data_IF_289323819254
#
_entry.id   IF_289323819254
#
_cell.length_a   1.000
_cell.length_b   1.000
_cell.length_c   1.000
_cell.angle_alpha   90.00
_cell.angle_beta   90.00
_cell.angle_gamma   90.00
#
_symmetry.space_group_name_H-M   'P 1'
#
loop_
_entity.id
_entity.type
_entity.pdbx_description
1 polymer ?
#
# COMPACT_ATOMS: atom_id res chain seq x y z
N UNK A 1 18.61 8.57 -0.09
CA UNK A 1 17.28 8.58 1.20
C UNK A 1 17.44 9.94 2.23
N UNK A 2 16.30 10.58 2.31
CA UNK A 2 16.14 11.68 3.37
C UNK A 2 15.28 11.14 4.64
N UNK A 3 15.62 11.33 5.96
CA UNK A 3 15.27 11.11 6.89
C UNK A 3 13.83 12.07 7.37
N UNK A 4 12.88 12.25 7.19
CA UNK A 4 11.30 12.93 7.30
C UNK A 4 10.78 12.53 8.64
N UNK A 5 10.04 13.75 9.27
CA UNK A 5 9.20 13.43 10.56
C UNK A 5 7.90 12.58 10.33
N UNK A 6 7.46 11.77 10.93
CA UNK A 6 5.94 10.94 10.80
C UNK A 6 5.03 11.99 10.50
N UNK A 7 5.06 13.03 11.19
CA UNK A 7 4.32 14.40 10.53
C UNK A 7 3.88 14.81 9.25
N UNK A 8 5.28 15.09 8.13
CA UNK A 8 5.48 15.64 7.21
C UNK A 8 5.28 14.26 6.64
N UNK A 9 5.04 12.68 6.29
CA UNK A 9 5.39 12.15 5.59
C UNK A 9 3.75 12.03 6.15
N UNK A 10 3.27 11.79 6.60
CA UNK A 10 0.96 11.46 6.84
C UNK A 10 0.86 13.37 6.14
N UNK A 11 1.33 14.13 6.72
CA UNK A 11 0.55 15.24 5.88
C UNK A 11 0.69 15.43 4.36
N UNK A 12 1.96 14.28 3.68
CA UNK A 12 2.25 14.12 2.28
C UNK A 12 0.82 13.53 1.60
N UNK A 13 1.00 12.08 2.75
CA UNK A 13 -0.39 11.01 2.07
C UNK A 13 -1.87 12.16 1.94
N UNK A 14 -2.22 12.63 3.04
CA UNK A 14 -3.32 13.34 3.10
C UNK A 14 -3.39 14.43 2.21
N UNK A 15 -2.16 15.03 1.84
CA UNK A 15 -2.30 16.11 0.63
C UNK A 15 -2.48 14.96 -0.82
N UNK A 16 -2.16 14.22 -0.89
CA UNK A 16 -2.18 13.52 -1.67
C UNK A 16 -3.55 12.71 -2.32
N UNK A 17 -4.13 12.49 -1.28
CA UNK A 17 -5.72 12.18 -0.71
C UNK A 17 -6.53 12.86 -0.90
N UNK A 18 -6.48 13.98 -0.52
CA UNK A 18 -7.45 15.15 -0.66
C UNK A 18 -7.33 15.50 -2.52
N UNK A 19 -6.04 15.49 -3.15
CA UNK A 19 -6.06 16.15 -4.11
C UNK A 19 -6.62 15.15 -5.03
N UNK A 20 -6.25 13.78 -5.13
CA UNK A 20 -6.78 13.02 -5.94
C UNK A 20 -8.55 12.89 -5.70
N UNK A 21 -8.84 12.60 -4.57
CA UNK A 21 -10.55 13.21 -4.31
C UNK A 21 -10.85 14.18 -4.98
N UNK A 22 -10.84 15.46 -5.11
CA UNK A 22 -10.82 16.58 -5.81
C UNK A 22 -11.29 16.62 -6.76
N UNK A 23 -9.67 15.72 -7.64
CA UNK A 23 -10.18 15.43 -8.86
C UNK A 23 -11.40 14.74 -9.08
N UNK A 24 -11.24 13.58 -8.46
CA UNK A 24 -12.65 12.83 -8.88
C UNK A 24 -14.03 13.43 -8.65
N UNK A 25 -13.94 14.41 -8.29
CA UNK A 25 -15.61 15.29 -7.96
C UNK A 25 -15.94 15.49 -6.60
N UNK A 26 -15.34 14.87 -6.00
CA UNK A 26 -15.65 14.86 -4.35
C UNK A 26 -15.76 16.21 -3.25
N UNK A 27 -16.87 16.47 -2.97
CA UNK A 27 -16.70 17.46 -2.17
C UNK A 27 -15.53 18.13 -1.56
N UNK A 28 -15.05 19.08 -1.37
CA UNK A 28 -13.66 19.78 0.12
C UNK A 28 -14.17 19.44 1.25
N UNK A 29 -15.18 19.24 1.74
CA UNK A 29 -15.80 18.65 2.98
C UNK A 29 -15.26 17.05 3.50
N UNK A 30 -15.89 16.01 2.14
CA UNK A 30 -15.74 15.04 2.12
C UNK A 30 -14.54 14.21 1.74
N UNK A 31 -13.44 14.77 0.59
CA UNK A 31 -12.44 14.63 0.18
C UNK A 31 -11.43 15.06 2.15
N UNK A 32 -11.60 15.89 2.53
CA UNK A 32 -10.79 16.51 3.74
C UNK A 32 -10.83 15.19 4.63
N UNK A 33 -12.64 14.84 5.19
CA UNK A 33 -12.79 13.89 5.83
C UNK A 33 -12.05 12.51 5.83
N UNK A 34 -12.42 11.85 4.27
CA UNK A 34 -11.57 10.64 3.96
C UNK A 34 -10.42 10.56 3.95
N UNK A 35 -9.91 11.76 3.90
CA UNK A 35 -7.96 11.64 3.56
C UNK A 35 -7.44 11.81 5.32
N UNK A 36 -8.21 12.33 6.58
CA UNK A 36 -7.76 12.10 7.54
C UNK A 36 -8.41 10.77 8.21
N UNK A 37 -8.84 10.11 7.13
CA UNK A 37 -9.34 8.31 8.09
C UNK A 37 -8.21 7.57 7.49
N UNK A 38 -8.17 7.68 6.08
CA UNK A 38 -6.94 7.13 5.50
C UNK A 38 -5.64 6.91 6.36
N UNK A 39 -5.47 8.18 6.90
CA UNK A 39 -3.98 8.59 7.22
C UNK A 39 -4.13 8.08 8.61
N UNK A 40 -4.84 8.36 9.31
CA UNK A 40 -5.32 7.71 10.62
C UNK A 40 -5.25 6.18 10.32
N UNK A 41 -5.46 5.68 9.69
CA UNK A 41 -5.28 4.16 9.65
C UNK A 41 -3.98 3.78 9.50
N UNK A 42 -3.74 4.56 8.36
CA UNK A 42 -1.89 4.02 7.47
C UNK A 42 -1.19 4.53 8.70
N UNK A 43 -1.33 5.25 10.06
CA UNK A 43 -0.81 5.69 11.43
C UNK A 43 -0.93 4.10 12.07
N UNK A 44 -1.92 4.06 12.18
CA UNK A 44 -2.20 2.72 12.77
C UNK A 44 -1.33 1.20 12.55
N UNK A 45 -1.80 1.12 11.27
CA UNK A 45 -0.76 0.04 10.49
C UNK A 45 0.12 0.42 10.75
N UNK A 46 0.95 1.27 10.54
CA UNK A 46 2.29 1.40 10.28
C UNK A 46 2.96 1.52 11.90
N UNK A 47 2.26 1.32 12.85
CA UNK A 47 2.82 1.88 14.30
C UNK A 47 4.04 1.07 14.47
N UNK A 48 5.21 1.32 15.01
CA UNK A 48 6.44 0.84 15.50
C UNK A 48 7.60 0.49 14.16
N UNK A 49 7.24 0.86 12.91
CA UNK A 49 7.70 0.89 11.88
C UNK A 49 8.60 1.85 11.19
N UNK A 50 9.56 1.53 10.44
CA UNK A 50 9.87 2.37 9.52
C UNK A 50 9.44 2.14 7.98
N UNK A 51 8.89 3.58 7.35
CA UNK A 51 7.99 3.52 6.33
C UNK A 51 8.87 4.16 5.41
N UNK A 52 9.36 3.32 4.56
CA UNK A 52 10.26 3.74 3.17
C UNK A 52 8.89 4.15 2.18
N UNK A 53 8.93 5.60 1.39
CA UNK A 53 8.40 6.14 0.89
C UNK A 53 8.99 5.57 -0.91
N UNK A 54 8.86 4.56 -1.40
CA UNK A 54 9.73 4.35 -2.51
C UNK A 54 9.82 5.15 -4.08
N UNK A 55 9.98 5.49 -4.63
CA UNK A 55 9.54 5.89 -6.02
C UNK A 55 8.96 4.83 -6.91
N UNK A 56 7.91 5.65 -7.77
CA UNK A 56 6.78 4.63 -8.42
C UNK A 56 7.90 4.26 -9.55
N UNK A 57 7.60 2.84 -9.81
CA UNK A 57 8.14 2.36 -10.99
C UNK A 57 7.47 3.19 -12.24
N UNK A 58 7.60 3.54 -13.54
CA UNK A 58 6.62 3.92 -13.64
C UNK A 58 5.20 3.74 -13.70
N UNK A 59 4.24 4.44 -13.89
CA UNK A 59 2.87 4.11 -14.06
C UNK A 59 2.50 3.02 -14.87
N UNK A 60 3.34 2.67 -15.97
CA UNK A 60 2.74 1.89 -16.88
C UNK A 60 3.43 0.67 -16.17
N UNK A 61 4.44 0.19 -15.76
CA UNK A 61 4.69 -1.20 -14.77
C UNK A 61 4.32 -1.58 -14.12
N UNK A 62 3.50 -0.72 -12.80
CA UNK A 62 2.21 -1.24 -11.95
C UNK A 62 1.27 -2.06 -12.64
N UNK A 63 0.67 -0.90 -13.67
CA UNK A 63 -0.53 -1.06 -14.24
C UNK A 63 -0.47 -2.30 -15.53
N UNK A 64 0.97 -2.74 -15.98
CA UNK A 64 1.05 -3.42 -16.81
C UNK A 64 1.05 -4.91 -15.84
N UNK A 65 1.55 -4.49 -14.94
CA UNK A 65 2.11 -6.25 -13.96
C UNK A 65 0.41 -6.53 -13.45
N UNK A 66 -0.62 -5.60 -13.03
CA UNK A 66 -1.78 -5.92 -12.97
C UNK A 66 -2.68 -6.43 -14.08
N UNK A 67 -2.30 -6.38 -15.51
CA UNK A 67 -2.72 -6.65 -16.50
C UNK A 67 -2.27 -7.91 -16.92
N UNK A 68 -1.35 -8.30 -16.83
CA UNK A 68 -0.45 -9.31 -16.90
C UNK A 68 -1.13 -10.26 -15.94
N UNK A 69 -1.40 -10.27 -14.34
CA UNK A 69 -2.28 -11.45 -13.79
C UNK A 69 -3.50 -11.22 -14.19
N UNK A 70 -4.41 -10.17 -14.18
CA UNK A 70 -5.67 -10.08 -14.36
C UNK A 70 -5.69 -11.50 -15.95
N UNK A 71 -4.76 -11.74 -16.82
CA UNK A 71 -4.67 -11.96 -18.30
C UNK A 71 -4.03 -13.46 -18.34
N UNK A 72 -3.65 -13.57 -16.95
CA UNK A 72 -2.74 -15.24 -16.72
C UNK A 72 -3.69 -16.39 -16.31
N UNK A 73 -3.84 -17.44 -16.99
CA UNK A 73 -4.30 -18.37 -17.24
C UNK A 73 -3.74 -19.45 -16.89
N UNK A 74 -2.63 -19.43 -16.00
CA UNK A 74 -2.32 -20.65 -15.73
C UNK A 74 -1.13 -21.06 -16.36
N UNK A 75 -1.03 -21.08 -17.39
CA UNK A 75 -0.03 -21.54 -18.64
C UNK A 75 0.62 -20.71 -19.67
N UNK A 76 -0.19 -19.44 -19.43
CA UNK A 76 -0.14 -18.49 -21.23
C UNK A 76 1.23 -17.57 -20.90
N UNK A 77 2.23 -18.28 -19.79
CA UNK A 77 3.26 -17.23 -19.69
C UNK A 77 4.37 -16.58 -21.00
N UNK A 78 4.34 -17.61 -21.51
CA UNK A 78 5.14 -17.21 -23.09
C UNK A 78 3.92 -16.31 -24.04
N UNK A 79 2.99 -16.14 -23.91
CA UNK A 79 2.54 -15.18 -24.77
C UNK A 79 2.09 -13.77 -24.04
N UNK A 80 2.31 -13.96 -22.52
CA UNK A 80 2.20 -12.62 -21.86
C UNK A 80 3.23 -12.11 -21.70
N UNK A 81 4.84 -12.49 -21.99
CA UNK A 81 5.91 -12.43 -22.24
C UNK A 81 5.73 -11.08 -23.83
N UNK A 82 5.48 -11.94 -24.95
CA UNK A 82 5.42 -11.45 -26.19
C UNK A 82 4.37 -10.51 -26.10
N UNK A 83 3.24 -10.55 -25.69
CA UNK A 83 1.80 -9.22 -25.58
C UNK A 83 3.06 -8.12 -25.24
N UNK A 84 3.57 -8.46 -23.67
CA UNK A 84 4.00 -7.12 -23.05
C UNK A 84 5.12 -6.92 -22.97
N UNK A 85 6.21 -7.45 -23.81
CA UNK A 85 7.72 -6.91 -24.35
C UNK A 85 8.50 -7.56 -23.41
N UNK A 86 7.70 -7.88 -22.28
CA UNK A 86 9.23 -8.53 -21.69
C UNK A 86 9.86 -9.87 -21.07
N UNK A 87 10.36 -10.64 -20.33
CA UNK A 87 10.85 -12.17 -20.46
C UNK A 87 9.71 -12.93 -19.44
N UNK A 88 9.76 -13.88 -20.29
CA UNK A 88 9.15 -15.12 -19.84
C UNK A 88 9.24 -15.14 -18.25
N UNK A 89 10.38 -15.20 -17.69
CA UNK A 89 10.81 -15.19 -16.37
C UNK A 89 10.76 -13.90 -15.28
N UNK A 90 10.23 -12.75 -16.19
CA UNK A 90 9.73 -11.91 -15.48
C UNK A 90 8.18 -11.93 -15.21
N UNK A 91 7.23 -12.66 -16.02
CA UNK A 91 6.13 -12.48 -15.90
C UNK A 91 5.87 -13.69 -14.43
N UNK A 92 6.62 -14.75 -14.78
CA UNK A 92 6.43 -15.82 -13.60
C UNK A 92 6.71 -14.80 -11.95
N UNK A 93 7.90 -13.97 -12.00
CA UNK A 93 7.89 -13.00 -11.00
C UNK A 93 6.69 -11.98 -10.59
N UNK A 94 5.85 -11.60 -11.57
CA UNK A 94 5.11 -10.60 -11.28
C UNK A 94 4.28 -11.57 -11.14
N UNK A 95 3.49 -13.13 -12.01
CA UNK A 95 2.66 -13.43 -11.29
C UNK A 95 2.51 -14.23 -9.61
N UNK A 96 3.82 -14.76 -9.52
CA UNK A 96 4.10 -15.17 -8.24
C UNK A 96 3.44 -13.96 -7.23
N UNK A 97 4.23 -13.19 -7.55
CA UNK A 97 4.00 -11.55 -6.53
C UNK A 97 2.61 -11.66 -6.41
N UNK A 98 2.08 -11.29 -7.28
CA UNK A 98 0.37 -11.06 -7.37
C UNK A 98 -0.27 -11.73 -7.01
N UNK A 99 0.39 -13.06 -6.77
CA UNK A 99 -0.25 -14.45 -6.16
C UNK A 99 -0.25 -14.01 -4.85
N UNK A 100 0.54 -13.95 -4.41
CA UNK A 100 1.07 -14.43 -2.65
C UNK A 100 0.33 -12.69 -2.30
N UNK A 101 0.13 -11.44 -2.83
CA UNK A 101 -0.25 -10.54 -2.30
C UNK A 101 -1.79 -10.71 -1.99
N UNK A 102 -2.25 -11.53 -3.12
CA UNK A 102 -3.89 -11.83 -3.23
C UNK A 102 -4.30 -12.71 -1.83
N UNK A 103 -3.54 -13.62 -1.83
CA UNK A 103 -3.33 -14.73 -0.44
C UNK A 103 -3.47 -14.34 0.32
N UNK A 104 -2.14 -13.61 0.51
CA UNK A 104 -2.18 -12.35 2.28
C UNK A 104 -4.04 -11.71 2.73
N UNK A 105 -4.31 -11.18 1.59
CA UNK A 105 -5.12 -10.27 1.39
C UNK A 105 -6.64 -10.85 2.11
N UNK A 106 -6.32 -12.30 1.39
CA UNK A 106 -7.93 -13.10 1.61
C UNK A 106 -8.04 -14.31 2.41
N UNK A 107 -6.72 -14.65 2.55
CA UNK A 107 -6.32 -15.94 3.62
C UNK A 107 -4.96 -15.89 4.67
N UNK A 108 -5.15 -15.34 5.76
CA UNK A 108 -3.88 -15.54 6.03
C UNK A 108 -2.95 -17.09 6.07
N UNK A 109 -2.15 -17.04 6.05
CA UNK A 109 -1.34 -18.35 5.62
C UNK A 109 -1.45 -19.45 6.84
N UNK A 110 -1.93 -20.74 6.46
CA UNK A 110 -1.99 -21.65 7.86
C UNK A 110 -0.44 -22.39 7.17
N UNK A 111 -0.15 -22.80 6.21
CA UNK A 111 0.88 -23.69 6.02
C UNK A 111 2.17 -23.47 4.59
N UNK A 112 2.82 -22.89 4.46
CA UNK A 112 4.13 -22.98 3.38
C UNK A 112 4.36 -24.05 2.98
N UNK A 113 4.51 -24.27 2.08
CA UNK A 113 5.46 -25.79 1.41
C UNK A 113 5.61 -25.25 0.31
N UNK A 114 7.65 -25.56 -0.08
CA UNK A 114 8.17 -25.05 -0.88
C UNK A 114 7.63 -25.34 -2.74
N UNK A 115 7.76 -24.05 -3.29
CA UNK A 115 8.12 -24.40 -4.88
C UNK A 115 9.28 -23.27 -5.46
N UNK A 116 9.62 -23.47 -6.40
CA UNK A 116 11.41 -23.05 -6.66
C UNK A 116 11.88 -21.68 -6.76
N UNK A 117 12.85 -21.41 -6.16
CA UNK A 117 13.52 -20.22 -5.56
C UNK A 117 13.37 -19.27 -6.86
N UNK A 118 12.93 -18.43 -7.14
CA UNK A 118 13.08 -16.94 -7.42
C UNK A 118 12.49 -15.89 -6.10
N UNK A 119 12.88 -16.40 -4.91
CA UNK A 119 11.90 -15.38 -4.07
C UNK A 119 12.90 -14.30 -3.93
N UNK A 120 14.09 -14.01 -4.28
CA UNK A 120 15.22 -12.69 -4.18
C UNK A 120 14.75 -11.77 -5.08
N UNK A 121 13.81 -11.88 -6.43
CA UNK A 121 13.64 -10.47 -6.82
C UNK A 121 12.24 -9.95 -6.48
N UNK A 122 11.24 -11.35 -6.35
CA UNK A 122 10.21 -11.52 -5.63
C UNK A 122 9.79 -10.84 -4.23
N UNK A 123 10.60 -10.87 -3.48
CA UNK A 123 10.96 -10.23 -1.88
C UNK A 123 11.28 -8.56 -2.36
N UNK A 124 12.20 -8.58 -3.24
CA UNK A 124 12.88 -7.07 -3.16
C UNK A 124 11.55 -6.41 -4.37
N UNK A 125 10.82 -6.55 -5.24
CA UNK A 125 9.70 -6.19 -5.52
C UNK A 125 8.70 -5.72 -4.75
N UNK A 126 8.73 -6.73 -4.02
CA UNK A 126 7.24 -6.92 -2.81
C UNK A 126 7.64 -5.25 -1.57
N UNK A 127 8.92 -5.66 -1.22
CA UNK A 127 9.78 -5.04 -0.43
C UNK A 127 9.75 -3.25 -0.58
N UNK A 128 9.75 -3.39 -2.03
CA UNK A 128 9.84 -1.83 -2.19
C UNK A 128 8.58 -1.39 -2.90
N UNK A 129 7.74 -2.53 -2.91
CA UNK A 129 6.14 -1.63 -3.51
C UNK A 129 4.95 -2.24 -2.23
N UNK A 130 5.50 -2.76 -1.00
CA UNK A 130 4.56 -2.54 0.23
C UNK A 130 3.75 -1.65 0.69
N UNK A 131 4.91 -0.59 0.77
CA UNK A 131 3.87 0.88 1.44
C UNK A 131 3.07 1.62 -0.04
N UNK A 132 3.47 1.38 -0.93
CA UNK A 132 2.28 2.11 -2.08
C UNK A 132 0.93 1.02 -1.98
N UNK A 133 1.30 -0.40 -1.92
CA UNK A 133 0.14 -1.58 -2.01
C UNK A 133 -0.87 -0.91 -0.59
N UNK A 134 -0.22 -1.09 0.24
CA UNK A 134 -0.97 -0.53 1.62
C UNK A 134 -1.38 0.57 1.61
N UNK A 135 -1.10 1.95 0.73
CA UNK A 135 -1.84 3.25 0.94
C UNK A 135 -2.81 3.03 -0.14
N UNK A 136 -2.49 2.02 -1.35
CA UNK A 136 -3.97 1.97 -2.30
C UNK A 136 -4.94 1.22 -1.94
N UNK A 137 -4.91 0.13 -0.71
CA UNK A 137 -5.75 -1.38 -0.36
C UNK A 137 -6.60 -0.15 0.48
N UNK A 138 -5.61 0.39 1.88
CA UNK A 138 -6.36 1.11 2.48
C UNK A 138 -7.12 2.55 2.35
N UNK A 139 -6.75 2.82 1.31
CA UNK A 139 -7.69 3.91 0.08
C UNK A 139 -8.86 3.43 0.37
N UNK A 140 -8.26 2.65 -0.78
CA UNK A 140 -9.81 1.75 -1.62
C UNK A 140 -11.00 1.11 -0.42
N UNK A 141 -10.56 0.42 0.46
CA UNK A 141 -11.12 -0.34 1.46
C UNK A 141 -12.22 1.07 2.18
N UNK A 142 -11.35 2.35 2.48
CA UNK A 142 -12.14 3.01 3.32
C UNK A 142 -13.10 4.06 2.18
N UNK A 143 -12.76 4.13 1.38
CA UNK A 143 -13.24 4.50 -0.06
C UNK A 143 -14.63 4.70 -0.17
N UNK A 144 -14.56 2.74 0.20
CA UNK A 144 -16.08 2.08 -0.05
C UNK A 144 -16.87 1.82 1.33
N UNK A 145 -16.10 2.39 2.30
CA UNK A 145 -16.78 2.20 3.74
C UNK A 145 -17.28 3.43 3.87
N UNK A 146 -16.82 4.69 3.18
CA UNK A 146 -17.52 6.12 3.63
C UNK A 146 -18.17 6.78 2.00
N UNK A 147 -18.31 6.43 1.23
CA UNK A 147 -19.17 6.34 0.21
C UNK A 147 -19.84 5.27 -0.19
N UNK A 148 -20.79 5.69 -0.29
CA UNK A 148 -22.39 4.77 -0.59
C UNK A 148 -22.11 4.66 -2.11
N UNK A 149 -21.96 3.22 -3.06
CA UNK A 149 -22.33 3.29 -4.12
C UNK A 149 -20.73 3.56 -4.46
N UNK A 150 -19.83 3.61 -4.24
CA UNK A 150 -18.50 3.85 -4.55
C UNK A 150 -18.50 2.36 -5.66
N UNK A 151 -18.60 1.53 -6.77
CA UNK A 151 -17.91 0.76 -7.09
C UNK A 151 -16.37 0.19 -6.87
N UNK A 152 -16.14 -1.65 -6.58
CA UNK A 152 -14.61 -1.74 -6.02
C UNK A 152 -13.49 -1.18 -6.72
N UNK A 153 -14.14 -1.27 -8.51
CA UNK A 153 -12.96 -1.04 -9.21
C UNK A 153 -12.65 0.61 -9.29
N UNK A 154 -13.67 1.29 -8.97
CA UNK A 154 -13.55 2.69 -8.53
C UNK A 154 -13.00 3.28 -8.04
N UNK A 155 -12.90 2.26 -6.33
CA UNK A 155 -12.37 2.54 -5.27
C UNK A 155 -10.36 2.05 -5.15
N UNK A 156 -9.93 1.15 -5.86
CA UNK A 156 -8.77 0.63 -6.39
C UNK A 156 -8.79 1.26 -7.10
N UNK A 157 -8.77 2.23 -8.27
CA UNK A 157 -8.36 3.15 -9.14
C UNK A 157 -8.27 4.40 -8.58
N UNK A 158 -9.43 4.66 -7.26
CA UNK A 158 -8.52 5.97 -6.63
C UNK A 158 -7.38 5.69 -5.74
N UNK A 159 -7.34 4.78 -4.61
CA UNK A 159 -6.41 4.08 -4.13
C UNK A 159 -4.98 4.39 -4.97
N UNK A 160 -5.12 3.82 -5.99
CA UNK A 160 -3.52 3.75 -7.06
C UNK A 160 -3.35 5.30 -7.24
N UNK A 161 -4.23 6.14 -7.59
CA UNK A 161 -3.90 7.17 -7.75
C UNK A 161 -2.95 7.89 -6.31
N UNK A 162 -3.71 7.93 -5.57
CA UNK A 162 -3.35 8.74 -3.96
C UNK A 162 -2.07 7.90 -3.55
N UNK A 163 -1.72 6.81 -3.90
CA UNK A 163 -0.21 5.97 -3.96
C UNK A 163 0.27 6.41 -4.92
N UNK A 164 0.25 7.15 -6.05
CA UNK A 164 0.90 7.35 -7.15
C UNK A 164 1.41 8.85 -6.62
N UNK A 165 0.48 9.73 -6.30
CA UNK A 165 1.39 11.37 -5.53
C UNK A 165 1.54 10.63 -4.46
N UNK A 166 1.11 10.03 -3.69
CA UNK A 166 2.18 10.41 -2.52
C UNK A 166 3.67 10.00 -2.93
N UNK A 167 3.67 8.83 -3.69
CA UNK A 167 5.27 8.54 -4.13
C UNK A 167 6.11 9.94 -5.04
N UNK A 168 5.08 10.21 -5.53
CA UNK A 168 5.36 11.92 -6.45
C UNK A 168 5.92 12.76 -5.23
N UNK A 169 5.16 12.90 -4.11
CA UNK A 169 5.53 14.08 -3.55
C UNK A 169 6.77 13.47 -1.94
N UNK A 170 6.48 12.13 -1.72
CA UNK A 170 7.62 12.33 -0.76
C UNK A 170 8.43 10.88 -1.33
N UNK A 171 9.02 10.82 -2.37
CA UNK A 171 9.68 9.83 -2.86
C UNK A 171 11.09 9.49 -2.29
N UNK A 172 11.62 8.43 -2.12
CA UNK A 172 12.95 8.62 -0.82
C UNK A 172 12.71 9.27 0.11
N UNK A 173 11.73 9.17 0.74
CA UNK A 173 11.69 9.92 1.90
C UNK A 173 11.54 8.78 3.15
N UNK A 174 12.07 8.24 4.48
CA UNK A 174 11.75 7.52 5.27
C UNK A 174 11.12 8.14 6.73
N UNK A 175 10.08 7.96 7.01
CA UNK A 175 9.86 7.94 8.52
C UNK A 175 10.00 7.06 9.24
N UNK A 176 9.76 7.26 11.13
CA UNK A 176 9.49 5.75 11.69
C UNK A 176 8.35 6.39 12.49
N UNK A 177 7.12 5.23 12.60
CA UNK A 177 5.93 5.73 12.69
C UNK A 177 5.92 5.11 14.51
N UNK A 178 5.52 6.33 15.42
CA UNK A 178 5.73 5.68 16.88
C UNK A 178 4.53 5.06 17.09
N UNK A 179 5.05 4.24 18.05
CA UNK A 179 3.32 3.46 18.73
C UNK A 179 3.06 4.82 19.59
N UNK A 180 2.17 5.01 19.57
CA UNK A 180 1.19 5.92 20.53
C UNK A 180 1.28 5.15 21.79
N UNK A 181 2.03 5.67 23.02
CA UNK A 181 1.82 5.30 24.11
C UNK A 181 0.30 5.08 24.89
N UNK A 182 -0.17 4.03 25.17
CA UNK A 182 -0.95 3.94 25.95
C UNK A 182 -0.66 4.77 27.32
N UNK A 183 -1.19 5.33 27.90
CA UNK A 183 -1.78 6.26 28.75
C UNK A 183 -2.21 5.19 30.02
N UNK A 184 -2.30 4.01 29.99
CA UNK A 184 -3.00 3.37 30.45
C UNK A 184 -1.61 2.63 31.62
N UNK A 185 -0.43 2.79 31.24
CA UNK A 185 0.83 2.17 32.01
C UNK A 185 1.77 2.77 32.87
N UNK A 186 1.39 4.05 32.74
CA UNK A 186 1.57 5.34 33.69
C UNK A 186 1.12 5.23 34.76
N UNK A 187 -0.50 4.79 34.91
CA UNK A 187 -1.16 5.23 36.12
C UNK A 187 -0.87 3.59 37.74
N UNK A 188 -0.56 3.11 36.54
CA UNK A 188 0.03 1.67 37.98
C UNK A 188 1.12 1.30 37.97
N UNK A 189 2.18 2.27 37.43
CA UNK A 189 3.18 2.20 38.33
C UNK A 189 3.38 2.95 39.75
N UNK A 190 2.74 4.20 39.82
CA UNK A 190 2.46 4.98 40.97
C UNK A 190 1.37 4.92 42.04
N UNK A 191 0.78 3.59 41.90
CA UNK A 191 0.42 2.79 43.13
C UNK A 191 0.64 1.79 43.47
N UNK A 192 2.09 1.59 43.49
CA UNK A 192 2.38 0.08 44.25
C UNK A 192 4.16 1.00 44.97
N UNK A 193 4.39 2.17 45.07
CA UNK A 193 5.50 3.03 45.84
C UNK A 193 4.68 3.31 47.08
N UNK A 194 4.52 2.75 48.12
CA UNK A 194 4.99 2.55 49.22
C UNK A 194 4.60 1.28 50.77
N UNK A 195 5.48 1.00 50.82
CA UNK A 195 5.40 -0.04 51.92
C UNK A 195 6.86 -0.98 52.34
#
# INVERSE_FOLDING_TARGET
MSITTQEKLMSGIREAAFSVLSRHGFPASTADRISIAIVRQLTFAWEGNTIYITKTPDHEVMQRNQRIFDEFKGDNHDALAEKFGISIQWVYSIVKDMRDDYIKRHQPDMFSDNEPDNSDISDFIREQFKTLSEIMDHSAYYLQQQVPDIGESKALAIGREIAYLTSELRKGQSANIRKEKNVSDETQADMFGDG
#
